data_IF_530582848632
#
_entry.id   IF_530582848632
#
_cell.length_a   1.000
_cell.length_b   1.000
_cell.length_c   1.000
_cell.angle_alpha   90.00
_cell.angle_beta   90.00
_cell.angle_gamma   90.00
#
_symmetry.space_group_name_H-M   'P 1'
#
loop_
_entity.id
_entity.type
_entity.pdbx_description
1 polymer ?
#
# COMPACT_ATOMS: atom_id res chain seq x y z
N UNK A 1 -17.86 -38.49 -40.57
CA UNK A 1 -17.47 -38.70 -38.75
C UNK A 1 -16.76 -39.75 -38.88
N UNK A 2 -15.31 -39.36 -38.03
CA UNK A 2 -15.26 -38.80 -36.63
C UNK A 2 -14.29 -37.84 -36.14
N UNK A 3 -14.32 -36.58 -35.24
CA UNK A 3 -13.77 -35.81 -35.33
C UNK A 3 -12.29 -36.15 -33.99
N UNK A 4 -11.59 -35.18 -33.66
CA UNK A 4 -10.14 -35.49 -33.13
C UNK A 4 -10.02 -35.75 -31.95
N UNK A 5 -9.12 -36.45 -31.78
CA UNK A 5 -8.89 -36.38 -30.61
C UNK A 5 -7.68 -35.79 -29.82
N UNK A 6 -8.26 -34.39 -29.71
CA UNK A 6 -7.44 -33.55 -28.58
C UNK A 6 -8.11 -32.88 -27.23
N UNK A 7 -8.08 -33.33 -26.12
CA UNK A 7 -8.39 -32.29 -25.31
C UNK A 7 -7.36 -32.83 -24.00
N UNK A 8 -7.11 -34.20 -23.66
CA UNK A 8 -6.57 -34.89 -22.28
C UNK A 8 -5.03 -34.04 -22.04
N UNK A 9 -3.83 -33.23 -22.90
CA UNK A 9 -2.97 -33.09 -22.44
C UNK A 9 -3.18 -31.23 -22.16
N UNK A 10 -4.12 -31.06 -22.06
CA UNK A 10 -4.32 -28.97 -21.57
C UNK A 10 -4.35 -28.90 -19.82
N UNK A 11 -4.87 -30.10 -19.32
CA UNK A 11 -6.03 -29.70 -17.29
C UNK A 11 -4.40 -29.81 -17.16
N UNK A 12 -3.13 -30.30 -16.96
CA UNK A 12 -2.44 -30.27 -15.67
C UNK A 12 -1.45 -28.99 -15.78
N UNK A 13 -1.51 -27.93 -16.45
CA UNK A 13 -0.45 -26.98 -16.63
C UNK A 13 -1.42 -25.66 -15.52
N UNK A 14 -2.66 -25.81 -14.89
CA UNK A 14 -2.99 -24.74 -14.16
C UNK A 14 -1.67 -24.99 -13.00
N UNK A 15 -0.67 -24.15 -12.58
CA UNK A 15 -0.21 -23.78 -11.69
C UNK A 15 -0.73 -23.49 -10.86
N UNK A 16 -0.72 -23.90 -9.71
CA UNK A 16 -1.47 -22.87 -8.38
C UNK A 16 -0.64 -22.42 -8.04
N UNK A 17 -0.91 -20.94 -8.01
CA UNK A 17 -0.12 -19.70 -7.77
C UNK A 17 0.07 -20.28 -6.13
N UNK A 18 1.73 -20.46 -5.98
CA UNK A 18 1.36 -20.15 -4.07
C UNK A 18 0.77 -19.48 -3.41
N UNK A 19 0.10 -19.13 -2.02
CA UNK A 19 -1.13 -18.52 -1.93
C UNK A 19 0.06 -18.03 -1.18
N UNK A 20 -0.18 -16.60 -1.62
CA UNK A 20 0.67 -16.00 -1.10
C UNK A 20 0.29 -15.35 0.23
N UNK A 21 0.98 -15.20 1.03
CA UNK A 21 0.54 -14.83 2.29
C UNK A 21 0.42 -13.54 2.82
N UNK A 22 -0.94 -12.68 2.97
CA UNK A 22 -1.04 -11.44 2.76
C UNK A 22 -1.02 -11.31 4.36
N UNK A 23 -0.36 -10.33 4.09
CA UNK A 23 0.09 -9.58 6.13
C UNK A 23 -1.48 -8.69 6.31
N UNK A 24 -1.83 -9.01 8.03
CA UNK A 24 -2.67 -8.07 8.44
C UNK A 24 -2.78 -6.97 8.81
N UNK A 25 -3.26 -5.75 8.62
CA UNK A 25 -3.49 -4.46 8.28
C UNK A 25 -4.44 -4.04 9.15
N UNK A 26 -4.30 -3.07 10.19
CA UNK A 26 -5.40 -2.54 10.41
C UNK A 26 -5.82 -1.34 9.94
N UNK A 27 -7.31 -0.75 10.25
CA UNK A 27 -8.10 0.20 9.73
C UNK A 27 -7.18 1.33 9.57
N UNK A 28 -6.33 1.49 10.87
CA UNK A 28 -5.43 3.21 10.86
C UNK A 28 -4.01 2.14 11.02
N UNK A 29 -3.04 2.73 10.68
CA UNK A 29 -1.68 2.06 10.42
C UNK A 29 -0.70 3.44 10.49
N UNK A 30 0.87 3.17 10.42
CA UNK A 30 1.75 3.72 10.36
C UNK A 30 2.46 3.36 9.12
N UNK A 31 2.80 4.04 7.97
CA UNK A 31 3.87 3.68 7.20
C UNK A 31 5.06 4.89 7.04
N UNK A 32 6.03 4.86 6.38
CA UNK A 32 7.62 5.53 6.15
C UNK A 32 7.42 5.30 4.73
N UNK A 33 8.00 7.06 4.21
CA UNK A 33 8.24 7.54 2.90
C UNK A 33 9.43 7.32 2.71
N UNK A 34 10.41 6.62 2.60
CA UNK A 34 12.08 6.79 3.00
C UNK A 34 12.38 7.66 2.13
N UNK A 35 12.08 7.53 0.69
CA UNK A 35 12.22 8.80 -0.59
C UNK A 35 12.03 10.06 0.24
N UNK A 36 11.37 10.31 0.99
CA UNK A 36 11.12 12.00 1.73
C UNK A 36 11.86 11.60 2.83
N UNK A 37 12.46 11.09 3.77
CA UNK A 37 13.10 10.97 5.34
C UNK A 37 11.82 10.74 6.12
N UNK A 38 10.38 10.21 5.76
CA UNK A 38 9.55 10.39 6.82
C UNK A 38 9.03 9.12 6.99
N UNK A 39 9.09 9.29 8.62
CA UNK A 39 8.73 8.01 9.31
C UNK A 39 7.43 8.26 10.37
N UNK A 40 7.16 7.00 10.43
CA UNK A 40 5.47 6.63 11.14
C UNK A 40 4.21 7.38 11.14
N UNK A 41 4.26 7.97 9.35
CA UNK A 41 3.32 8.57 9.34
C UNK A 41 2.11 7.66 9.35
N UNK A 42 1.10 8.46 9.83
CA UNK A 42 -0.36 8.35 10.13
C UNK A 42 -1.26 8.24 9.35
N UNK A 43 -1.81 6.60 8.38
CA UNK A 43 -2.46 6.25 7.19
C UNK A 43 -4.05 5.71 7.97
N UNK A 44 -4.97 6.14 7.55
CA UNK A 44 -6.21 5.60 7.19
C UNK A 44 -6.21 4.62 5.87
N UNK A 45 -6.18 3.42 6.25
CA UNK A 45 -7.21 2.56 5.34
C UNK A 45 -8.12 2.31 4.64
N UNK A 46 -7.60 2.81 3.56
CA UNK A 46 -9.14 3.17 2.59
C UNK A 46 -9.59 2.12 1.45
N UNK A 47 -10.06 1.15 1.36
CA UNK A 47 -10.72 0.23 0.49
C UNK A 47 -11.50 0.69 -0.59
N UNK A 48 -12.01 2.17 -0.02
CA UNK A 48 -13.02 2.69 -1.31
C UNK A 48 -12.26 3.68 -2.40
N UNK A 49 -10.64 4.11 -1.66
CA UNK A 49 -9.82 4.86 -2.44
C UNK A 49 -9.22 3.83 -3.42
N UNK A 50 -9.28 4.39 -5.04
CA UNK A 50 -8.33 3.03 -5.84
C UNK A 50 -6.71 3.79 -5.49
N UNK A 51 -6.53 5.11 -5.30
CA UNK A 51 -5.20 5.45 -4.92
C UNK A 51 -4.69 6.35 -4.39
N UNK A 52 -3.99 5.87 -2.97
CA UNK A 52 -3.55 6.51 -1.98
C UNK A 52 -3.24 8.39 -2.44
N UNK A 53 -3.43 9.13 -1.03
CA UNK A 53 -3.58 10.52 -1.24
C UNK A 53 -2.38 10.35 -0.08
N UNK A 54 -2.04 11.82 0.25
CA UNK A 54 -1.00 12.69 1.02
C UNK A 54 -1.39 14.44 0.83
N UNK A 55 -1.62 14.50 2.41
CA UNK A 55 -1.74 15.99 2.65
C UNK A 55 -0.72 16.26 2.17
N UNK A 56 -0.66 17.48 1.75
CA UNK A 56 0.63 18.41 1.42
C UNK A 56 -0.23 19.98 1.59
N UNK A 57 0.58 21.04 2.23
CA UNK A 57 0.14 22.32 1.88
C UNK A 57 1.86 22.72 1.17
N UNK A 58 1.70 24.29 0.91
CA UNK A 58 2.53 25.35 0.21
C UNK A 58 2.97 24.20 -1.21
N UNK A 59 2.01 23.88 -1.74
CA UNK A 59 2.49 23.23 -3.33
C UNK A 59 3.35 24.01 -4.00
N UNK A 60 4.25 23.97 -4.98
CA UNK A 60 4.74 25.36 -5.51
C UNK A 60 5.58 24.01 -6.55
N UNK A 61 5.32 24.32 -8.32
CA UNK A 61 6.13 23.86 -9.01
C UNK A 61 7.32 24.56 -9.57
N UNK A 62 7.81 23.95 -9.78
CA UNK A 62 9.59 24.21 -10.29
C UNK A 62 10.49 23.46 -11.22
N UNK A 63 11.07 24.40 -12.30
CA UNK A 63 11.67 22.83 -13.14
C UNK A 63 13.09 23.18 -12.38
N UNK A 64 13.41 21.65 -12.23
CA UNK A 64 14.83 21.16 -12.27
C UNK A 64 15.45 20.32 -13.04
N UNK A 65 16.87 20.74 -13.68
CA UNK A 65 17.35 20.02 -14.56
C UNK A 65 17.10 19.65 -15.64
N UNK A 66 15.70 20.60 -16.22
CA UNK A 66 14.98 20.54 -17.31
C UNK A 66 13.78 19.62 -16.99
N UNK A 67 13.69 19.17 -16.14
CA UNK A 67 12.58 18.57 -15.46
C UNK A 67 11.40 19.46 -14.53
N UNK A 68 10.22 18.49 -14.71
CA UNK A 68 9.09 19.39 -13.66
C UNK A 68 8.82 18.62 -12.54
N UNK A 69 8.98 19.27 -10.84
CA UNK A 69 9.06 18.93 -10.21
C UNK A 69 8.03 20.34 -9.12
N UNK A 70 7.63 19.23 -8.04
CA UNK A 70 7.06 20.06 -6.75
C UNK A 70 7.57 19.88 -5.57
N UNK A 71 7.92 20.75 -5.29
CA UNK A 71 8.34 21.35 -3.31
C UNK A 71 6.52 21.40 -3.14
N UNK A 72 6.53 20.81 -1.49
CA UNK A 72 5.04 20.94 -0.67
C UNK A 72 5.97 20.45 0.60
N UNK A 73 4.91 20.42 1.55
CA UNK A 73 4.86 20.09 2.96
C UNK A 73 4.44 19.32 3.67
N UNK A 74 4.66 18.51 4.30
CA UNK A 74 3.85 17.36 4.54
C UNK A 74 4.33 17.35 6.02
N UNK A 75 2.95 16.86 7.10
CA UNK A 75 3.27 16.23 8.31
C UNK A 75 2.90 14.72 8.72
N UNK A 76 3.66 14.24 9.56
CA UNK A 76 3.38 12.74 10.08
C UNK A 76 2.20 12.18 10.57
N UNK A 77 1.55 12.94 11.15
CA UNK A 77 0.18 13.11 11.77
C UNK A 77 0.67 12.77 13.55
N UNK A 78 1.81 13.08 13.67
CA UNK A 78 2.41 13.08 15.34
C UNK A 78 1.56 14.00 16.23
N UNK A 79 1.30 13.71 17.64
CA UNK A 79 0.39 14.48 18.30
C UNK A 79 1.49 15.52 18.88
N UNK A 80 1.55 17.18 18.57
CA UNK A 80 2.88 18.19 18.98
C UNK A 80 3.69 18.14 17.65
N UNK A 81 3.61 17.73 16.44
CA UNK A 81 4.55 17.30 15.46
C UNK A 81 3.57 19.00 14.80
N UNK A 82 4.17 19.96 14.87
CA UNK A 82 4.01 21.20 13.72
C UNK A 82 5.18 21.86 12.98
N UNK A 83 6.09 20.07 13.02
CA UNK A 83 6.95 20.31 12.15
C UNK A 83 6.63 19.50 11.01
N UNK A 84 6.38 20.58 9.63
CA UNK A 84 6.60 20.04 8.50
C UNK A 84 7.81 19.81 7.96
N UNK A 85 7.60 19.03 6.87
CA UNK A 85 8.76 18.45 6.45
C UNK A 85 8.62 19.10 4.74
N UNK A 86 9.55 19.59 4.49
CA UNK A 86 9.76 20.04 3.09
C UNK A 86 10.36 19.22 2.48
N UNK A 87 9.70 18.60 0.93
CA UNK A 87 9.89 17.42 0.50
C UNK A 87 10.02 18.22 -0.88
N UNK A 88 10.63 17.59 -1.68
CA UNK A 88 10.77 17.66 -3.35
C UNK A 88 10.56 16.30 -3.99
N UNK A 89 9.36 16.66 -5.11
CA UNK A 89 9.04 14.95 -5.75
C UNK A 89 9.26 15.37 -7.29
N UNK A 90 9.39 14.69 -8.44
CA UNK A 90 9.08 14.99 -10.11
C UNK A 90 7.99 15.05 -10.19
N UNK A 91 6.92 15.85 -10.57
CA UNK A 91 6.05 15.84 -11.46
C UNK A 91 5.58 14.82 -11.90
N UNK A 92 4.63 13.37 -12.15
CA UNK A 92 4.69 12.22 -12.72
C UNK A 92 3.32 12.67 -13.67
N UNK A 93 2.17 13.10 -13.14
CA UNK A 93 0.95 13.16 -13.66
C UNK A 93 0.02 14.53 -12.96
N UNK A 94 -0.70 14.62 -13.38
CA UNK A 94 -2.38 15.35 -12.87
C UNK A 94 -3.10 14.75 -13.18
N UNK A 95 -3.89 14.33 -11.70
CA UNK A 95 -5.24 13.35 -12.65
C UNK A 95 -6.53 14.50 -12.15
N UNK A 96 -7.40 14.26 -12.81
CA UNK A 96 -9.45 14.22 -11.70
C UNK A 96 -9.53 13.19 -10.93
N UNK A 97 -9.28 13.48 -9.71
CA UNK A 97 -9.92 13.08 -8.81
C UNK A 97 -11.39 13.09 -8.27
N UNK A 98 -12.14 12.20 -8.47
CA UNK A 98 -13.88 12.55 -7.48
C UNK A 98 -13.56 11.80 -6.17
N UNK A 99 -14.04 12.89 -5.20
CA UNK A 99 -14.20 12.19 -4.10
C UNK A 99 -15.73 11.91 -3.73
N UNK A 100 -15.75 11.17 -2.57
CA UNK A 100 -17.20 10.53 -2.28
C UNK A 100 -17.94 11.38 -1.99
N UNK A 101 -18.34 12.72 -2.04
CA UNK A 101 -19.39 14.17 -1.77
C UNK A 101 -19.48 14.21 -3.27
N UNK A 102 -18.72 14.10 -4.37
CA UNK A 102 -19.16 14.09 -5.68
C UNK A 102 -18.43 15.10 -6.98
N UNK A 103 -17.94 15.85 -5.72
CA UNK A 103 -16.76 16.78 -6.15
C UNK A 103 -15.38 16.37 -7.39
N UNK A 104 -15.23 17.05 -8.21
CA UNK A 104 -13.85 16.45 -8.95
C UNK A 104 -12.62 17.41 -8.56
N UNK A 105 -11.82 16.90 -8.51
CA UNK A 105 -10.87 18.04 -7.97
C UNK A 105 -9.35 17.23 -9.25
N UNK A 106 -8.42 18.28 -9.25
CA UNK A 106 -7.46 18.15 -10.45
C UNK A 106 -5.96 17.61 -9.04
N UNK A 107 -5.23 16.44 -9.18
CA UNK A 107 -4.55 16.49 -7.91
C UNK A 107 -3.34 16.02 -8.46
N UNK A 108 -1.69 16.44 -8.77
CA UNK A 108 -0.59 16.54 -8.75
C UNK A 108 -0.77 14.84 -8.10
N UNK A 109 0.30 13.46 -8.94
CA UNK A 109 0.77 12.57 -9.20
C UNK A 109 2.13 12.78 -8.39
N UNK A 110 2.85 12.29 -7.68
CA UNK A 110 4.43 11.95 -7.37
C UNK A 110 4.49 10.31 -6.90
N UNK A 111 5.82 9.83 -7.55
CA UNK A 111 6.04 8.59 -7.22
C UNK A 111 6.99 8.55 -5.90
N UNK A 112 6.25 7.65 -4.93
CA UNK A 112 7.38 7.15 -3.80
C UNK A 112 7.13 5.72 -3.26
N UNK A 113 7.80 5.21 -2.83
CA UNK A 113 8.12 3.94 -2.24
C UNK A 113 7.46 4.32 -0.84
N UNK A 114 6.95 3.60 -0.44
CA UNK A 114 5.83 3.47 0.74
C UNK A 114 6.56 1.95 1.43
N UNK A 115 6.88 1.70 2.88
CA UNK A 115 7.41 0.95 3.80
C UNK A 115 6.17 0.71 4.99
N UNK A 116 6.27 0.09 5.63
CA UNK A 116 5.64 -0.60 6.25
C UNK A 116 5.66 -2.46 6.51
N UNK A 117 5.12 -2.60 7.63
CA UNK A 117 5.54 -3.87 8.35
C UNK A 117 6.39 -4.95 7.44
N UNK A 118 7.64 -4.34 6.88
CA UNK A 118 8.60 -5.09 6.81
C UNK A 118 8.85 -5.61 5.13
N UNK A 119 7.52 -4.54 4.45
CA UNK A 119 7.33 -4.91 2.80
C UNK A 119 7.57 -3.20 2.77
N UNK A 120 8.68 -2.90 1.33
CA UNK A 120 8.74 -1.50 0.96
C UNK A 120 8.43 -2.15 -0.67
N UNK A 121 7.64 -1.10 -1.24
CA UNK A 121 7.36 -1.20 -2.91
C UNK A 121 7.00 0.24 -3.13
N UNK A 122 7.17 0.57 -4.50
CA UNK A 122 6.97 1.71 -5.42
C UNK A 122 5.23 1.62 -5.39
N UNK A 123 4.90 2.95 -5.31
CA UNK A 123 3.70 3.57 -5.28
C UNK A 123 3.15 5.17 -5.68
N UNK A 124 2.54 5.09 -6.42
CA UNK A 124 1.70 6.60 -7.04
C UNK A 124 0.99 6.95 -6.03
N UNK A 125 1.06 8.22 -5.15
CA UNK A 125 0.89 8.99 -4.70
C UNK A 125 0.03 10.48 -5.16
N UNK A 126 -1.46 10.59 -4.79
CA UNK A 126 -1.70 12.12 -4.84
C UNK A 126 -1.82 13.22 -3.96
N UNK A 127 -0.82 14.03 -4.03
CA UNK A 127 -1.26 15.03 -3.39
C UNK A 127 -2.41 15.86 -3.04
N UNK A 128 -3.10 16.03 -1.77
CA UNK A 128 -4.34 17.20 -1.47
C UNK A 128 -4.14 17.68 -0.34
N UNK A 129 -5.11 18.75 -0.21
CA UNK A 129 -5.42 19.64 0.59
C UNK A 129 -6.43 19.19 1.56
N UNK A 130 -5.86 17.96 2.38
CA UNK A 130 -6.98 17.79 3.81
C UNK A 130 -6.63 18.61 4.78
N UNK A 131 -7.32 19.70 4.83
CA UNK A 131 -7.06 20.74 5.77
C UNK A 131 -7.45 20.57 7.41
N UNK A 132 -8.63 19.55 7.38
CA UNK A 132 -8.87 19.31 8.93
C UNK A 132 -9.34 17.93 9.52
N UNK A 133 -8.19 16.89 8.60
CA UNK A 133 -8.63 15.65 9.01
C UNK A 133 -7.43 14.47 9.38
N UNK A 134 -7.74 13.90 10.30
CA UNK A 134 -6.91 12.86 11.29
C UNK A 134 -6.05 12.07 11.08
N UNK A 135 -5.67 12.30 9.76
CA UNK A 135 -4.36 11.54 9.14
C UNK A 135 -4.56 12.21 8.08
N UNK A 136 -2.65 12.14 8.13
CA UNK A 136 -2.20 13.23 6.81
C UNK A 136 -2.20 12.65 5.81
N UNK A 137 -2.30 10.84 5.56
CA UNK A 137 -2.44 10.04 4.40
C UNK A 137 -3.62 8.99 4.53
N UNK A 138 -4.03 8.81 3.43
CA UNK A 138 -5.16 7.36 2.71
C UNK A 138 -4.40 6.76 2.08
N UNK A 139 -4.63 5.05 2.64
CA UNK A 139 -3.74 4.30 1.87
C UNK A 139 -4.57 3.42 1.10
N UNK A 140 -4.63 3.26 -0.38
CA UNK A 140 -5.56 3.16 -1.36
C UNK A 140 -5.71 1.71 -1.65
N UNK A 141 -6.76 1.16 -1.88
CA UNK A 141 -6.33 -0.38 -2.92
C UNK A 141 -5.03 -0.81 -3.53
N UNK A 142 -4.88 0.30 -4.56
CA UNK A 142 -3.51 0.02 -5.14
C UNK A 142 -2.35 -0.62 -4.69
N UNK A 143 -2.12 -0.08 -3.22
CA UNK A 143 -1.10 -0.53 -2.48
C UNK A 143 -1.53 -0.96 -1.75
N UNK A 144 -2.59 -1.54 -1.07
CA UNK A 144 -3.05 -3.05 -0.31
C UNK A 144 -3.44 -3.94 -1.10
N UNK A 145 -3.62 -3.74 -2.55
CA UNK A 145 -3.52 -5.26 -2.94
C UNK A 145 -2.78 -5.92 -3.16
N UNK A 146 -2.36 -7.69 -3.20
CA UNK A 146 -1.83 -8.28 -2.64
C UNK A 146 -0.61 -8.54 -2.04
N UNK A 147 -1.01 -7.40 -0.64
CA UNK A 147 0.22 -7.42 0.17
C UNK A 147 -0.82 -7.24 1.23
N UNK A 148 -2.26 -6.88 1.44
CA UNK A 148 -2.78 -6.83 3.03
C UNK A 148 -3.93 -7.54 3.11
N UNK A 149 -4.60 -8.15 4.35
CA UNK A 149 -5.98 -8.02 4.32
C UNK A 149 -6.10 -6.96 5.50
N UNK A 150 -7.77 -6.38 5.10
CA UNK A 150 -7.60 -4.97 6.36
C UNK A 150 -8.30 -5.84 7.32
N UNK A 151 -7.92 -5.18 8.68
CA UNK A 151 -9.03 -5.70 9.71
C UNK A 151 -9.31 -4.61 10.35
N UNK A 152 -11.16 -3.94 10.04
CA UNK A 152 -11.51 -2.85 10.35
C UNK A 152 -11.69 -2.78 11.68
N UNK A 153 -11.37 -4.06 12.72
CA UNK A 153 -11.66 -3.84 14.43
C UNK A 153 -10.14 -3.48 14.89
N UNK A 154 -9.29 -3.35 14.27
CA UNK A 154 -8.20 -3.47 15.19
C UNK A 154 -7.53 -1.87 14.10
N UNK A 155 -6.02 -1.68 15.04
CA UNK A 155 -5.60 -0.12 14.39
C UNK A 155 -4.00 -0.08 15.14
N UNK A 156 -3.15 0.00 14.25
CA UNK A 156 -1.22 -0.41 14.24
C UNK A 156 -0.89 -1.37 15.25
N UNK A 157 -1.18 -2.47 14.25
CA UNK A 157 -2.04 -3.60 14.23
C UNK A 157 0.13 -3.92 13.87
N UNK A 158 0.87 -4.56 14.78
CA UNK A 158 2.66 -4.98 14.53
C UNK A 158 2.55 -6.22 13.86
N UNK A 159 3.75 -5.83 13.28
CA UNK A 159 4.30 -7.43 12.29
C UNK A 159 4.41 -8.47 13.19
N UNK A 160 4.07 -9.51 12.90
CA UNK A 160 4.17 -11.30 13.54
C UNK A 160 4.95 -11.34 12.32
N UNK A 161 6.20 -11.89 13.10
CA UNK A 161 7.13 -12.78 12.45
C UNK A 161 5.39 -13.66 11.56
N UNK A 162 5.96 -14.47 10.56
CA UNK A 162 5.01 -15.45 9.90
C UNK A 162 5.25 -16.70 11.15
N UNK A 163 4.04 -17.29 11.37
CA UNK A 163 4.35 -18.92 12.07
C UNK A 163 4.96 -19.83 11.64
N UNK A 164 6.16 -20.24 11.98
CA UNK A 164 6.77 -20.88 10.94
C UNK A 164 5.09 -22.36 10.88
N UNK A 165 5.06 -22.73 9.55
CA UNK A 165 4.19 -23.92 9.60
C UNK A 165 5.05 -25.30 9.80
N UNK A 166 4.98 -25.71 11.39
CA UNK A 166 5.61 -27.01 11.81
C UNK A 166 5.26 -28.27 10.84
N UNK A 167 6.42 -28.69 9.72
CA UNK A 167 6.05 -30.20 9.27
C UNK A 167 5.20 -30.97 10.10
N UNK A 168 3.86 -31.37 9.36
CA UNK A 168 2.97 -32.03 9.47
C UNK A 168 4.03 -33.14 10.89
N UNK A 169 3.17 -33.31 11.83
CA UNK A 169 3.84 -34.64 12.52
C UNK A 169 4.14 -35.75 12.48
N UNK A 170 5.25 -36.49 12.58
CA UNK A 170 5.78 -37.79 11.77
C UNK A 170 4.82 -38.52 12.45
N UNK A 171 4.49 -39.36 11.75
CA UNK A 171 3.56 -40.35 12.19
C UNK A 171 4.40 -41.19 13.09
N UNK A 172 3.29 -41.55 14.13
CA UNK A 172 3.52 -42.38 15.09
C UNK A 172 4.51 -43.67 15.24
N UNK A 173 5.35 -44.04 15.95
CA UNK A 173 5.87 -45.14 15.15
C UNK A 173 4.98 -46.00 15.73
N UNK A 174 4.46 -47.11 13.97
CA UNK A 174 3.77 -48.34 14.46
C UNK A 174 4.50 -49.43 15.66
N UNK A 175 3.39 -50.34 16.01
CA UNK A 175 3.70 -50.84 17.02
C UNK A 175 4.61 -52.09 16.07
N UNK A 176 5.59 -52.38 16.99
CA UNK A 176 5.84 -54.09 15.79
C UNK A 176 5.27 -54.67 15.90
N UNK A 177 5.05 -55.20 14.91
CA UNK A 177 4.30 -56.67 14.50
C UNK A 177 4.51 -58.06 15.10
N UNK A 178 4.19 -58.65 15.76
CA UNK A 178 4.65 -59.64 16.18
C UNK A 178 4.20 -60.89 15.13
#
# INVERSE_FOLDING_TARGET
MSEPQSSESKKKRRKKKAKRELRVIGWRARVDLPDFGLEGVQVKVDTGARTSSLHATHIRHFTKDGAEWVRFRVHTGKRGARVHTAVEAPLLDCRNIRSSNGAVEERIVIATRISTMGLTWDAEVTLAKRGSMAFPMLLGRACLRERFLVDSGRSYIKPRPPIPVLPPKAPAPQPPTT
#
